data_IF_870199166817
#
_entry.id   IF_870199166817
#
_cell.length_a   1.000
_cell.length_b   1.000
_cell.length_c   1.000
_cell.angle_alpha   90.00
_cell.angle_beta   90.00
_cell.angle_gamma   90.00
#
_symmetry.space_group_name_H-M   'P 1'
#
loop_
_entity.id
_entity.type
_entity.pdbx_description
1 polymer ?
#
# COMPACT_ATOMS: atom_id res chain seq x y z
N UNK A 1 31.44 -4.33 31.17
CA UNK A 1 30.46 -5.17 30.36
C UNK A 1 29.74 -4.04 29.70
N UNK A 2 29.89 -3.88 28.68
CA UNK A 2 29.61 -4.68 27.17
C UNK A 2 28.71 -3.71 26.73
N UNK A 3 28.66 -2.70 25.83
CA UNK A 3 28.00 -1.76 25.00
C UNK A 3 27.06 -2.52 24.54
N UNK A 4 26.09 -1.55 24.76
CA UNK A 4 24.68 -1.39 23.91
C UNK A 4 24.52 -1.97 22.27
N UNK A 5 24.03 -3.70 22.41
CA UNK A 5 23.81 -3.99 20.68
C UNK A 5 23.11 -2.80 20.25
N UNK A 6 24.17 -2.34 19.43
CA UNK A 6 23.33 -1.85 18.08
C UNK A 6 23.02 -2.57 16.76
N UNK A 7 22.50 -3.83 16.76
CA UNK A 7 21.94 -4.75 15.54
C UNK A 7 21.37 -4.25 14.96
N UNK A 8 20.97 -3.22 14.01
CA UNK A 8 19.81 -2.25 13.76
C UNK A 8 19.80 -1.70 12.21
N UNK A 9 20.54 -1.88 11.51
CA UNK A 9 20.80 -1.40 10.14
C UNK A 9 20.20 -2.39 9.28
N UNK A 10 18.84 -2.67 9.20
CA UNK A 10 18.17 -3.50 8.13
C UNK A 10 17.87 -2.11 7.38
N UNK A 11 18.07 -2.20 6.20
CA UNK A 11 17.49 -1.59 4.82
C UNK A 11 16.17 -0.91 4.96
N UNK A 12 16.27 0.12 4.51
CA UNK A 12 15.22 1.49 4.88
C UNK A 12 14.51 1.05 3.32
N UNK A 13 14.19 -0.40 3.06
CA UNK A 13 13.14 -0.16 1.83
C UNK A 13 11.62 0.06 1.94
N UNK A 14 11.77 1.35 1.50
CA UNK A 14 10.38 1.80 0.87
C UNK A 14 9.15 1.24 0.67
N UNK A 15 8.83 0.23 1.57
CA UNK A 15 7.38 -0.39 1.67
C UNK A 15 6.40 0.54 1.11
N UNK A 16 5.98 0.27 -0.27
CA UNK A 16 4.50 0.66 -0.75
C UNK A 16 3.88 1.08 0.27
N UNK A 17 2.98 2.08 0.53
CA UNK A 17 2.16 1.52 1.56
C UNK A 17 0.44 1.46 0.57
N UNK A 18 -0.58 1.02 1.07
CA UNK A 18 -1.95 0.83 0.56
C UNK A 18 -2.45 1.87 0.83
N UNK A 19 -3.12 2.75 -0.08
CA UNK A 19 -3.71 4.07 -0.22
C UNK A 19 -4.90 3.57 0.68
N UNK A 20 -5.46 2.68 1.04
CA UNK A 20 -7.31 2.21 1.62
C UNK A 20 -6.38 1.45 3.04
N UNK A 21 -5.71 0.56 3.46
CA UNK A 21 -5.26 0.05 4.38
C UNK A 21 -4.04 1.23 5.51
N UNK A 22 -3.41 1.52 4.24
CA UNK A 22 -1.97 2.30 4.96
C UNK A 22 -0.93 1.63 5.77
N UNK A 23 -1.07 -0.03 5.42
CA UNK A 23 -0.27 -0.99 6.01
C UNK A 23 0.74 -1.12 4.72
N UNK A 24 2.09 -0.93 5.46
CA UNK A 24 3.51 -1.72 4.34
C UNK A 24 3.26 -2.89 3.57
N UNK A 25 3.02 -2.97 2.26
CA UNK A 25 3.08 -4.03 1.60
C UNK A 25 4.75 -4.81 1.77
N UNK A 26 4.06 -6.12 2.61
CA UNK A 26 5.74 -6.83 2.58
C UNK A 26 5.69 -7.52 0.69
N UNK A 27 7.33 -7.19 0.58
CA UNK A 27 7.20 -8.20 -0.45
C UNK A 27 6.61 -9.24 -0.96
N UNK A 28 6.20 -10.39 -0.50
CA UNK A 28 5.66 -11.47 -0.17
C UNK A 28 4.10 -11.03 -0.10
N UNK A 29 3.28 -10.41 -0.41
CA UNK A 29 1.99 -9.77 -0.06
C UNK A 29 1.65 -9.46 -1.73
N UNK A 30 0.64 -10.16 -1.70
CA UNK A 30 -0.42 -10.02 -3.21
C UNK A 30 -0.61 -8.81 -3.34
N UNK A 31 -0.16 -7.49 -3.89
CA UNK A 31 -0.63 -6.47 -4.23
C UNK A 31 -1.20 -6.03 -5.50
N UNK A 32 -2.20 -5.57 -5.60
CA UNK A 32 -1.89 -5.17 -7.05
C UNK A 32 -2.10 -3.51 -7.12
N UNK A 33 -1.90 -3.21 -8.08
CA UNK A 33 -1.80 -1.59 -8.53
C UNK A 33 -2.62 -1.92 -10.06
N UNK A 34 -3.51 -0.36 -10.12
CA UNK A 34 -3.93 -0.26 -11.50
C UNK A 34 -4.50 1.52 -11.02
N UNK A 35 -4.51 1.60 -12.49
CA UNK A 35 -5.01 2.66 -13.00
C UNK A 35 -6.44 3.09 -12.64
N UNK A 36 -7.12 4.36 -12.11
CA UNK A 36 -8.14 4.58 -12.22
C UNK A 36 -9.06 4.67 -13.71
N UNK A 37 -10.00 3.83 -13.80
CA UNK A 37 -10.65 3.95 -15.50
C UNK A 37 -11.33 5.09 -15.55
N UNK A 38 -11.74 5.94 -14.77
CA UNK A 38 -12.40 7.15 -14.74
C UNK A 38 -11.62 8.09 -15.36
N UNK A 39 -10.39 8.09 -14.88
CA UNK A 39 -9.00 9.27 -14.76
C UNK A 39 -7.61 9.03 -15.53
N UNK A 40 -7.42 7.48 -15.23
CA UNK A 40 -6.01 7.25 -16.02
C UNK A 40 -5.30 7.56 -15.23
N UNK A 41 -5.01 8.82 -14.45
CA UNK A 41 -3.64 9.65 -13.84
C UNK A 41 -3.81 9.29 -12.10
N UNK A 42 -4.71 8.29 -11.51
CA UNK A 42 -4.62 8.18 -10.27
C UNK A 42 -4.14 6.82 -10.08
N UNK A 43 -2.53 6.73 -9.32
CA UNK A 43 -1.89 5.01 -9.03
C UNK A 43 -2.59 4.90 -8.00
N UNK A 44 -3.65 3.67 -8.30
CA UNK A 44 -4.12 2.72 -7.10
C UNK A 44 -3.60 1.76 -6.64
N UNK A 45 -2.90 1.46 -5.51
CA UNK A 45 -2.00 0.64 -4.41
C UNK A 45 -3.45 0.16 -3.63
N UNK A 46 -3.37 -1.41 -3.73
CA UNK A 46 -4.47 -2.27 -2.93
C UNK A 46 -3.83 -3.16 -2.52
N UNK A 47 -3.72 -3.90 -1.13
CA UNK A 47 -3.36 -4.68 -0.60
C UNK A 47 -4.39 -5.90 -0.70
N UNK A 48 -4.37 -7.53 -0.47
CA UNK A 48 -4.83 -8.37 -0.90
C UNK A 48 -6.21 -8.23 0.42
N UNK A 49 -5.73 -8.01 1.37
CA UNK A 49 -6.69 -8.30 2.34
C UNK A 49 -7.78 -6.84 1.83
N UNK A 50 -7.81 -5.53 1.65
CA UNK A 50 -9.01 -4.47 1.40
C UNK A 50 -9.57 -5.04 0.14
N UNK A 51 -8.75 -5.93 -0.90
CA UNK A 51 -9.51 -6.81 -2.32
C UNK A 51 -10.30 -7.45 -1.68
N UNK A 52 -10.07 -8.48 -0.41
CA UNK A 52 -11.04 -9.38 -0.11
C UNK A 52 -12.20 -8.84 0.62
N UNK A 53 -11.70 -7.25 1.63
CA UNK A 53 -13.06 -6.77 2.14
C UNK A 53 -13.93 -5.87 1.17
N UNK A 54 -13.49 -6.07 -0.14
CA UNK A 54 -14.49 -5.14 -0.78
C UNK A 54 -14.14 -3.92 -0.61
N UNK A 55 -13.39 -3.34 0.15
CA UNK A 55 -13.18 -2.04 0.73
C UNK A 55 -13.07 -0.90 0.00
N UNK A 56 -14.03 0.22 -0.03
CA UNK A 56 -14.20 0.92 -1.17
C UNK A 56 -13.25 2.01 -1.20
N UNK A 57 -12.93 2.31 -2.50
CA UNK A 57 -11.71 3.30 -2.60
C UNK A 57 -12.06 4.32 -2.92
N UNK A 58 -11.76 5.52 -2.66
CA UNK A 58 -12.55 6.85 -3.17
C UNK A 58 -10.63 7.09 -4.06
N UNK A 59 -11.01 7.64 -5.27
CA UNK A 59 -9.64 7.77 -6.14
C UNK A 59 -9.75 9.51 -6.17
N UNK A 60 -8.15 9.67 -5.84
CA UNK A 60 -7.77 11.06 -5.54
C UNK A 60 -7.91 11.74 -6.70
N UNK A 61 -7.62 11.46 -7.69
CA UNK A 61 -8.53 12.58 -8.95
C UNK A 61 -9.72 12.86 -9.38
N UNK A 62 -10.35 11.69 -8.65
CA UNK A 62 -11.94 11.49 -10.00
C UNK A 62 -13.14 11.50 -8.85
N UNK A 63 -12.48 11.59 -7.38
CA UNK A 63 -13.66 11.51 -6.62
C UNK A 63 -14.48 9.92 -6.77
N UNK A 64 -14.33 9.33 -7.66
CA UNK A 64 -15.03 8.05 -7.80
C UNK A 64 -14.98 7.26 -6.31
N UNK A 65 -16.11 6.59 -5.41
CA UNK A 65 -16.12 5.68 -4.88
C UNK A 65 -16.74 4.41 -5.84
N UNK A 66 -15.57 3.70 -5.76
CA UNK A 66 -16.00 1.77 -6.10
C UNK A 66 -15.44 1.50 -5.14
N UNK A 67 -16.07 0.01 -5.31
CA UNK A 67 -15.74 -1.25 -3.97
C UNK A 67 -14.34 -1.56 -4.61
#
# INVERSE_FOLDING_TARGET
>A
MMFLEICGMSSAISLPSCSCCHRHIMPNDKCVKFNCPNCGEDLIWRCQSCREAARNYTCTSCKVVGP
#
